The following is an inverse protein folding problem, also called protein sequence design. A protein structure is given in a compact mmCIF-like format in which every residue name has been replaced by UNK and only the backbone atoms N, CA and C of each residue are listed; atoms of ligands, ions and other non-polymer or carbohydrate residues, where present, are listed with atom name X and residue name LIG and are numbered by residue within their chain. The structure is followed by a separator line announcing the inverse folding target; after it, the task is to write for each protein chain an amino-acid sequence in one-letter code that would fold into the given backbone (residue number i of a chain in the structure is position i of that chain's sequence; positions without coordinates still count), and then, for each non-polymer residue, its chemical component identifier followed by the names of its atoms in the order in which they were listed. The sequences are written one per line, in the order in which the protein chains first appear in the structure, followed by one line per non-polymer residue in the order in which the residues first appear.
data_IF_526641153976
#
_entry.id   IF_526641153976
#
_cell.length_a   1.000
_cell.length_b   1.000
_cell.length_c   1.000
_cell.angle_alpha   90.00
_cell.angle_beta   90.00
_cell.angle_gamma   90.00
#
_symmetry.space_group_name_H-M   'P 1'
#
loop_
_entity.id
_entity.type
_entity.pdbx_description
1 polymer ?
#
# COMPACT_ATOMS: atom_id res chain seq x y z
N UNK A 1 -10.58 -0.75 71.60
CA UNK A 1 -9.35 -1.78 72.12
C UNK A 1 -9.55 -2.48 70.20
N UNK A 2 -8.51 -2.24 69.39
CA UNK A 2 -7.93 -3.37 68.43
C UNK A 2 -8.81 -3.87 67.32
N UNK A 3 -8.23 -3.57 66.15
CA UNK A 3 -6.64 -3.19 65.32
C UNK A 3 -7.14 -3.32 63.53
N UNK A 4 -7.09 -2.68 63.35
CA UNK A 4 -5.74 -3.09 61.90
C UNK A 4 -6.00 -4.11 60.89
N UNK A 5 -5.76 -4.44 59.81
CA UNK A 5 -5.31 -4.71 58.88
C UNK A 5 -6.50 -6.01 57.90
N UNK A 6 -6.35 -5.77 56.79
CA UNK A 6 -5.98 -5.51 55.30
C UNK A 6 -6.24 -5.67 54.11
N UNK A 7 -6.44 -5.14 52.74
CA UNK A 7 -5.38 -5.53 51.71
C UNK A 7 -6.08 -5.09 50.61
N UNK A 8 -5.28 -4.14 49.64
CA UNK A 8 -4.59 -4.34 48.57
C UNK A 8 -5.75 -4.81 47.68
N UNK A 9 -6.01 -4.24 46.45
CA UNK A 9 -5.02 -3.12 45.90
C UNK A 9 -5.98 -2.39 44.65
N UNK A 10 -6.02 -1.35 44.47
CA UNK A 10 -6.16 -0.45 43.46
C UNK A 10 -5.29 0.85 42.79
N UNK A 11 -4.31 0.05 42.27
CA UNK A 11 -3.16 0.21 41.77
C UNK A 11 -3.56 1.15 40.44
N UNK A 12 -3.88 2.07 40.35
CA UNK A 12 -3.79 3.05 39.01
C UNK A 12 -2.12 2.71 38.41
N UNK A 13 -2.12 2.18 37.06
CA UNK A 13 -1.07 2.36 36.68
C UNK A 13 -1.55 0.97 35.27
N UNK A 14 -2.10 1.31 34.74
CA UNK A 14 -2.34 1.30 32.80
C UNK A 14 -1.88 2.10 32.39
N UNK A 15 -0.85 3.07 32.23
CA UNK A 15 0.24 2.95 31.43
C UNK A 15 -0.27 2.53 29.83
N UNK A 16 -0.34 3.60 29.15
CA UNK A 16 0.14 3.39 28.06
C UNK A 16 0.21 2.27 26.54
N UNK A 17 -1.19 1.96 25.89
CA UNK A 17 -0.63 1.76 24.38
C UNK A 17 -1.37 2.75 23.85
N UNK A 18 -0.38 4.15 23.32
CA UNK A 18 -0.73 4.33 21.96
C UNK A 18 -0.72 3.53 20.79
N UNK A 19 -1.66 3.52 20.62
CA UNK A 19 -1.58 3.09 18.92
C UNK A 19 -2.59 4.32 18.20
N UNK A 20 -1.55 5.55 18.10
CA UNK A 20 -1.71 6.62 17.01
C UNK A 20 -2.67 6.01 15.87
N UNK A 21 -4.11 6.47 16.13
CA UNK A 21 -5.00 6.69 14.89
C UNK A 21 -4.20 7.31 13.84
N UNK A 22 -3.71 6.69 12.78
CA UNK A 22 -2.71 7.43 11.74
C UNK A 22 -4.26 7.05 11.10
N UNK A 23 -4.81 8.22 10.63
CA UNK A 23 -5.49 8.43 9.61
C UNK A 23 -4.92 7.92 8.20
N UNK A 24 -5.15 6.84 7.68
CA UNK A 24 -4.83 6.62 6.39
C UNK A 24 -5.57 7.84 5.54
N UNK A 25 -4.95 8.64 5.09
CA UNK A 25 -5.34 9.69 4.20
C UNK A 25 -4.95 8.91 2.80
N UNK A 26 -5.89 8.86 1.96
CA UNK A 26 -6.17 8.45 0.79
C UNK A 26 -5.01 9.72 -0.26
N UNK A 27 -3.77 10.08 0.68
CA UNK A 27 -2.64 10.44 -0.03
C UNK A 27 -2.03 9.66 -1.00
N UNK A 28 -2.65 9.20 -1.79
CA UNK A 28 -2.17 8.66 -3.35
C UNK A 28 -1.70 10.43 -3.77
N UNK A 29 -0.57 11.18 -3.19
CA UNK A 29 -0.08 12.18 -4.39
C UNK A 29 0.01 12.04 -5.68
N UNK A 30 -0.56 12.80 -6.13
CA UNK A 30 -0.27 12.46 -7.70
C UNK A 30 1.32 12.60 -7.96
N UNK A 31 1.63 12.03 -9.11
CA UNK A 31 3.47 11.81 -9.04
C UNK A 31 3.75 13.69 -9.34
N UNK A 32 3.87 14.32 -7.85
CA UNK A 32 4.58 15.35 -7.73
C UNK A 32 6.26 14.89 -7.73
N UNK A 33 7.09 15.54 -9.04
CA UNK A 33 8.14 15.84 -8.91
C UNK A 33 8.72 16.42 -7.94
N UNK A 34 9.61 15.87 -7.02
CA UNK A 34 10.30 16.56 -5.99
C UNK A 34 10.50 18.17 -6.12
N UNK A 35 9.48 18.70 -5.64
CA UNK A 35 9.71 20.47 -5.87
C UNK A 35 11.00 20.73 -4.95
N UNK A 36 11.99 20.54 -5.73
CA UNK A 36 13.06 21.21 -5.66
C UNK A 36 13.48 21.75 -7.10
N UNK A 37 13.50 22.71 -7.24
CA UNK A 37 13.95 23.34 -8.62
C UNK A 37 15.33 23.57 -8.77
N UNK A 38 15.57 21.71 -9.12
CA UNK A 38 16.42 21.22 -9.81
C UNK A 38 15.87 21.91 -11.31
N UNK A 39 16.98 22.86 -11.95
CA UNK A 39 17.24 23.20 -13.25
C UNK A 39 17.38 22.10 -14.04
N UNK A 40 16.60 21.16 -14.31
CA UNK A 40 17.60 19.71 -15.09
C UNK A 40 18.04 21.04 -16.51
N UNK A 41 19.41 21.31 -16.69
CA UNK A 41 19.78 21.85 -17.58
C UNK A 41 19.38 20.81 -18.97
N UNK A 42 19.10 21.41 -20.15
CA UNK A 42 18.12 20.86 -20.94
C UNK A 42 19.96 20.70 -21.77
N UNK A 43 20.30 18.78 -21.96
CA UNK A 43 21.30 18.97 -23.19
C UNK A 43 21.21 19.99 -23.93
N UNK A 44 21.81 20.29 -24.92
CA UNK A 44 21.84 21.17 -26.47
C UNK A 44 21.71 20.09 -27.29
N UNK A 45 20.93 20.66 -28.39
CA UNK A 45 20.71 19.70 -29.44
C UNK A 45 21.97 18.86 -30.05
N UNK A 46 23.25 19.40 -30.05
CA UNK A 46 24.53 18.70 -30.67
C UNK A 46 24.58 17.35 -29.86
N UNK A 47 24.47 17.65 -28.22
CA UNK A 47 25.10 17.17 -27.10
C UNK A 47 23.59 15.66 -27.20
N UNK A 48 22.31 15.70 -27.47
CA UNK A 48 21.46 15.32 -27.74
C UNK A 48 21.47 13.87 -28.92
N UNK A 49 21.70 14.60 -30.33
CA UNK A 49 21.52 14.09 -31.23
C UNK A 49 22.43 12.67 -31.71
N UNK A 50 23.38 12.65 -30.99
CA UNK A 50 24.47 11.21 -30.96
C UNK A 50 23.90 10.13 -29.73
N UNK A 51 22.95 10.44 -29.43
CA UNK A 51 22.07 9.24 -28.21
C UNK A 51 20.72 9.49 -27.83
N UNK A 52 19.72 10.04 -29.21
CA UNK A 52 18.65 9.83 -29.66
C UNK A 52 18.15 8.33 -29.75
N UNK A 53 19.52 7.32 -30.13
CA UNK A 53 18.76 5.79 -29.79
C UNK A 53 18.45 5.29 -28.94
N UNK A 54 19.73 5.52 -27.66
CA UNK A 54 19.46 5.15 -26.47
C UNK A 54 18.48 6.42 -25.64
N UNK A 55 17.76 7.13 -25.60
CA UNK A 55 16.65 8.12 -25.59
C UNK A 55 15.30 6.96 -25.67
N UNK A 56 15.19 6.94 -26.95
CA UNK A 56 14.20 6.34 -27.24
C UNK A 56 13.80 4.95 -26.61
N UNK A 57 15.11 4.13 -26.61
CA UNK A 57 15.07 3.16 -26.13
C UNK A 57 14.76 2.79 -24.29
N UNK A 58 15.10 4.24 -23.63
CA UNK A 58 14.93 3.68 -22.30
C UNK A 58 13.20 5.00 -22.23
N UNK A 59 12.83 5.72 -23.12
CA UNK A 59 11.59 6.41 -23.03
C UNK A 59 10.76 4.96 -23.11
N UNK A 60 10.50 3.88 -23.83
CA UNK A 60 10.36 2.86 -24.36
C UNK A 60 9.89 2.20 -23.34
N UNK A 61 11.33 1.85 -22.45
CA UNK A 61 11.24 1.04 -21.10
C UNK A 61 10.63 1.76 -20.14
N UNK A 62 10.35 2.78 -19.88
CA UNK A 62 9.90 3.77 -19.03
C UNK A 62 8.23 3.88 -18.98
N UNK A 63 7.70 4.06 -20.37
CA UNK A 63 6.11 3.73 -20.68
C UNK A 63 5.84 2.68 -20.45
N UNK A 64 6.72 1.10 -20.75
CA UNK A 64 6.27 -0.23 -20.17
C UNK A 64 6.27 -0.14 -18.68
N UNK A 65 7.36 0.25 -18.18
CA UNK A 65 7.20 0.11 -16.64
C UNK A 65 5.61 0.98 -16.25
N UNK A 66 5.69 2.00 -16.51
CA UNK A 66 3.94 2.86 -16.36
C UNK A 66 2.93 2.28 -16.51
N UNK A 67 2.81 1.28 -17.86
CA UNK A 67 1.87 0.78 -17.85
C UNK A 67 1.61 -0.23 -17.10
N UNK A 68 2.93 -1.26 -16.72
CA UNK A 68 2.33 -1.96 -15.98
C UNK A 68 2.24 -1.92 -14.36
N UNK A 69 2.56 -0.38 -13.74
CA UNK A 69 2.67 0.11 -12.73
C UNK A 69 0.80 0.41 -12.35
N UNK A 70 0.73 0.76 -13.18
CA UNK A 70 -1.17 1.15 -13.64
C UNK A 70 -1.87 -0.21 -13.42
N UNK A 71 -1.82 -1.08 -14.05
CA UNK A 71 -2.07 -2.61 -14.33
C UNK A 71 -1.90 -3.08 -12.12
N UNK A 72 -0.72 -2.85 -12.07
CA UNK A 72 -0.62 -3.78 -10.63
C UNK A 72 -1.46 -2.64 -9.71
N UNK A 73 -1.81 -1.36 -10.02
CA UNK A 73 -2.51 -0.67 -8.92
C UNK A 73 -4.00 -1.03 -9.46
N UNK A 74 -4.45 -1.45 -10.18
CA UNK A 74 -5.62 -2.15 -10.13
C UNK A 74 -6.06 -3.23 -9.86
N UNK A 75 -4.87 -4.11 -10.50
CA UNK A 75 -4.86 -5.12 -8.66
C UNK A 75 -4.94 -5.52 -7.73
N UNK A 76 -4.22 -3.94 -7.27
CA UNK A 76 -3.91 -4.06 -5.83
C UNK A 76 -5.72 -3.68 -5.67
N UNK A 77 -6.22 -2.43 -6.07
CA UNK A 77 -7.31 -1.80 -5.39
C UNK A 77 -9.09 -2.89 -5.57
N UNK A 78 -8.52 -3.53 -6.80
CA UNK A 78 -9.56 -4.92 -6.64
C UNK A 78 -9.13 -6.03 -5.37
N UNK A 79 -7.91 -6.23 -5.10
CA UNK A 79 -8.16 -7.43 -4.29
C UNK A 79 -8.24 -6.35 -2.44
N UNK A 80 -8.13 -5.10 -2.39
CA UNK A 80 -8.70 -4.72 -1.29
C UNK A 80 -9.78 -4.26 -1.30
N UNK A 81 -11.02 -4.07 -2.11
CA UNK A 81 -12.21 -4.34 -1.81
C UNK A 81 -12.58 -5.56 -2.10
N UNK A 82 -12.07 -6.74 -2.42
CA UNK A 82 -12.53 -8.02 -1.98
C UNK A 82 -12.44 -7.97 -0.46
N UNK A 83 -10.94 -7.76 0.08
CA UNK A 83 -10.77 -7.96 1.19
C UNK A 83 -11.76 -7.28 2.26
N UNK A 84 -11.68 -6.16 2.20
CA UNK A 84 -12.84 -5.44 2.98
C UNK A 84 -14.33 -6.00 2.80
N UNK A 85 -14.57 -6.35 1.53
CA UNK A 85 -15.92 -7.13 1.72
C UNK A 85 -16.01 -8.30 2.36
N UNK A 86 -14.78 -9.48 2.53
CA UNK A 86 -15.09 -10.08 3.29
C UNK A 86 -14.55 -9.83 4.93
N UNK A 87 -13.45 -9.27 4.69
CA UNK A 87 -13.69 -8.54 6.50
C UNK A 87 -15.33 -7.85 7.27
N UNK A 88 -15.72 -7.66 6.58
CA UNK A 88 -17.81 -7.28 6.75
C UNK A 88 -18.15 -8.57 6.91
N UNK A 89 -17.96 -9.35 6.05
CA UNK A 89 -18.77 -10.49 5.68
C UNK A 89 -18.55 -11.20 7.46
N UNK A 90 -17.09 -11.32 7.40
CA UNK A 90 -16.43 -12.31 8.94
C UNK A 90 -17.19 -11.51 10.37
N UNK A 91 -17.68 -10.74 10.06
CA UNK A 91 -18.01 -9.36 10.95
C UNK A 91 -19.50 -9.88 11.68
N UNK A 92 -19.78 -9.64 10.55
CA UNK A 92 -21.35 -9.94 10.13
C UNK A 92 -21.58 -11.36 10.83
N UNK A 93 -20.59 -12.15 10.09
CA UNK A 93 -20.63 -13.86 10.97
C UNK A 93 -21.03 -13.95 12.22
N UNK A 94 -19.47 -12.96 12.88
CA UNK A 94 -18.99 -13.59 14.08
C UNK A 94 -20.39 -12.96 15.00
N UNK A 95 -21.16 -11.57 14.66
CA UNK A 95 -22.03 -10.88 15.22
C UNK A 95 -23.36 -11.93 15.56
N UNK A 96 -23.60 -12.33 14.53
CA UNK A 96 -24.60 -13.49 14.15
C UNK A 96 -24.52 -14.75 15.09
N UNK A 97 -23.31 -15.04 15.10
CA UNK A 97 -23.04 -16.21 16.11
C UNK A 97 -22.97 -16.15 17.68
N UNK A 98 -22.42 -14.83 17.34
CA UNK A 98 -22.41 -14.38 18.99
C UNK A 98 -24.23 -13.82 19.63
N UNK A 99 -25.17 -13.12 18.83
CA UNK A 99 -26.32 -13.06 18.99
C UNK A 99 -27.29 -14.57 19.39
N UNK A 100 -26.54 -16.06 18.55
CA UNK A 100 -27.50 -17.10 18.46
C UNK A 100 -28.14 -16.75 17.35
N UNK A 101 -27.74 -16.10 15.99
CA UNK A 101 -29.09 -15.92 14.72
C UNK A 101 -28.45 -16.60 13.59
N UNK A 102 -28.12 -17.69 13.88
CA UNK A 102 -27.75 -18.58 12.38
C UNK A 102 -29.05 -18.88 11.68
N UNK A 103 -28.66 -18.21 10.61
CA UNK A 103 -29.50 -18.45 9.57
C UNK A 103 -29.18 -19.24 8.33
N UNK A 104 -29.85 -20.29 8.31
CA UNK A 104 -29.36 -21.48 7.17
C UNK A 104 -28.90 -20.53 5.79
N UNK A 105 -29.06 -19.25 5.28
CA UNK A 105 -28.54 -18.61 4.41
C UNK A 105 -26.94 -18.42 4.59
N UNK A 106 -26.91 -18.12 6.07
CA UNK A 106 -26.02 -17.70 6.03
C UNK A 106 -24.87 -18.44 5.94
N UNK A 107 -23.23 -17.85 5.35
CA UNK A 107 -22.02 -19.08 5.49
C UNK A 107 -21.48 -19.02 6.72
N UNK A 108 -21.07 -20.04 6.84
CA UNK A 108 -19.97 -20.62 8.12
C UNK A 108 -18.82 -19.68 8.85
N UNK A 109 -18.88 -19.19 9.56
CA UNK A 109 -17.87 -18.16 10.37
C UNK A 109 -16.29 -18.60 9.76
N UNK A 110 -16.48 -19.99 9.75
CA UNK A 110 -15.00 -20.84 9.76
C UNK A 110 -14.93 -20.08 8.31
N UNK A 111 -15.73 -20.56 7.03
CA UNK A 111 -15.33 -20.53 6.09
C UNK A 111 -15.46 -18.87 5.42
N UNK A 112 -16.27 -17.68 6.23
CA UNK A 112 -15.33 -16.87 5.64
C UNK A 112 -14.39 -16.58 6.21
N UNK A 113 -14.14 -16.75 7.59
CA UNK A 113 -12.50 -15.82 7.81
C UNK A 113 -11.42 -16.90 6.95
N UNK A 114 -12.06 -18.18 6.56
CA UNK A 114 -10.39 -18.81 5.66
C UNK A 114 -10.59 -18.10 4.59
N UNK A 115 -11.72 -17.55 3.98
CA UNK A 115 -11.44 -16.38 2.48
C UNK A 115 -10.83 -15.36 2.77
N UNK A 116 -11.32 -14.94 3.62
CA UNK A 116 -10.58 -13.79 4.37
C UNK A 116 -9.35 -13.70 4.37
N UNK A 117 -8.58 -14.80 4.86
CA UNK A 117 -7.14 -15.01 5.10
C UNK A 117 -6.83 -15.01 3.79
N UNK A 118 -7.30 -15.90 2.65
CA UNK A 118 -7.10 -16.05 1.50
C UNK A 118 -6.77 -14.25 0.53
N UNK A 119 -8.06 -13.91 0.85
CA UNK A 119 -8.53 -12.52 0.29
C UNK A 119 -7.07 -11.50 0.95
N UNK A 120 -6.50 -11.56 2.11
CA UNK A 120 -5.62 -10.63 2.65
C UNK A 120 -4.44 -11.22 2.07
N UNK A 121 -3.86 -12.23 1.39
CA UNK A 121 -2.90 -12.70 1.45
C UNK A 121 -2.73 -12.42 -0.10
N UNK A 122 -3.62 -12.10 -0.96
CA UNK A 122 -3.87 -12.10 -2.34
C UNK A 122 -3.71 -10.22 -2.45
N UNK A 123 -4.49 -9.80 -1.60
CA UNK A 123 -3.98 -8.02 -1.35
C UNK A 123 -2.37 -7.92 -0.90
N UNK A 124 -1.64 -8.65 -0.23
CA UNK A 124 -0.23 -8.71 0.35
C UNK A 124 0.51 -8.84 -0.93
N UNK A 125 0.06 -9.78 -1.63
CA UNK A 125 1.07 -9.76 -3.25
C UNK A 125 0.81 -8.83 -4.13
N UNK A 126 -0.19 -8.41 -3.68
CA UNK A 126 -1.13 -7.26 -4.56
C UNK A 126 0.01 -6.05 -4.85
N UNK A 127 -0.09 -5.73 -3.32
CA UNK A 127 0.48 -4.32 -3.00
C UNK A 127 2.07 -4.67 -3.39
N UNK A 128 2.58 -5.23 -2.37
CA UNK A 128 4.04 -5.94 -3.31
C UNK A 128 4.80 -5.78 -4.38
N UNK A 129 3.45 -6.24 -5.17
CA UNK A 129 3.76 -6.47 -6.89
C UNK A 129 3.96 -4.89 -7.61
N UNK A 130 2.88 -4.06 -6.47
CA UNK A 130 2.82 -2.59 -7.02
C UNK A 130 3.53 -1.86 -6.35
N UNK A 131 4.35 -2.10 -5.54
CA UNK A 131 5.68 -1.31 -4.72
C UNK A 131 6.68 -1.98 -5.97
N UNK A 132 7.38 -3.35 -5.90
CA UNK A 132 8.18 -3.59 -7.19
C UNK A 132 8.39 -3.06 -8.56
N UNK A 133 6.93 -2.96 -8.74
CA UNK A 133 6.65 -1.74 -10.43
C UNK A 133 7.52 -0.42 -10.16
N UNK A 134 6.57 -0.10 -9.18
CA UNK A 134 6.82 1.44 -8.56
C UNK A 134 8.12 1.79 -8.66
N UNK A 135 9.13 0.73 -7.91
CA UNK A 135 10.29 0.73 -7.99
C UNK A 135 11.24 0.93 -9.31
N UNK A 136 10.65 0.02 -9.94
CA UNK A 136 11.52 -0.01 -11.68
C UNK A 136 10.83 0.83 -12.51
N UNK A 137 9.80 1.43 -12.14
CA UNK A 137 9.38 2.47 -12.79
C UNK A 137 10.27 3.79 -12.88
N UNK A 138 10.56 4.15 -11.36
CA UNK A 138 11.88 5.05 -10.71
C UNK A 138 12.90 4.60 -11.37
N UNK A 139 13.65 3.92 -11.48
CA UNK A 139 14.65 3.15 -12.47
C UNK A 139 14.53 3.36 -13.22
N UNK A 140 13.60 3.36 -14.20
CA UNK A 140 13.72 3.29 -15.69
C UNK A 140 13.55 5.02 -15.78
N UNK A 141 12.97 5.77 -15.02
CA UNK A 141 12.88 7.20 -15.03
C UNK A 141 14.44 7.92 -15.19
N UNK A 142 14.94 6.96 -13.85
CA UNK A 142 16.43 7.81 -13.43
C UNK A 142 17.14 7.81 -14.51
N UNK A 143 17.41 6.38 -15.45
CA UNK A 143 18.12 5.97 -16.59
C UNK A 143 17.66 6.60 -17.26
N UNK A 144 16.44 7.30 -17.95
CA UNK A 144 16.10 8.38 -18.86
C UNK A 144 16.89 9.79 -18.43
N UNK A 145 16.19 10.12 -17.12
CA UNK A 145 16.83 11.08 -16.72
C UNK A 145 18.72 11.41 -16.93
N UNK A 146 19.36 10.33 -16.58
CA UNK A 146 21.19 10.32 -16.44
C UNK A 146 21.07 10.20 -18.33
N UNK A 147 20.30 9.93 -19.25
CA UNK A 147 20.81 10.69 -20.91
C UNK A 147 20.95 11.90 -21.20
N UNK A 148 19.43 12.20 -20.89
CA UNK A 148 18.62 13.42 -21.36
C UNK A 148 19.59 14.74 -20.54
N UNK A 149 20.31 14.54 -18.98
CA UNK A 149 20.49 15.39 -18.13
C UNK A 149 21.84 14.98 -17.66
N UNK A 150 23.02 14.35 -18.31
CA UNK A 150 24.52 13.94 -17.93
C UNK A 150 24.83 15.24 -16.95
N UNK A 151 24.95 15.28 -15.79
CA UNK A 151 25.83 15.44 -14.95
C UNK A 151 27.23 15.99 -15.28
N UNK A 152 27.86 16.79 -15.58
CA UNK A 152 28.86 17.03 -15.52
C UNK A 152 29.96 16.88 -14.60
#
# INVERSE_FOLDING_TARGET
MNHLHAENAGRSASEDIHTARAAHKDNVAPLQPPVDQAEYPAASLEEVIPRVDDILEAAKLLASAAKKLEKNRQEEEEAEKSARALQKEASEAFDARLAKRETPEARSFEDVQKDLLKALKRLDKAVESASDETEKSHDAYRELLSIITPSY
#
